data_IF_179075147746
#
_entry.id   IF_179075147746
#
_cell.length_a   1.000
_cell.length_b   1.000
_cell.length_c   1.000
_cell.angle_alpha   90.00
_cell.angle_beta   90.00
_cell.angle_gamma   90.00
#
_symmetry.space_group_name_H-M   'P 1'
#
loop_
_entity.id
_entity.type
_entity.pdbx_description
1 polymer ?
#
# COMPACT_ATOMS: atom_id res chain seq x y z
N UNK A 1 -10.64 -13.57 -35.19
CA UNK A 1 -10.76 -13.69 -33.98
C UNK A 1 -9.64 -12.87 -33.20
N UNK A 2 -10.18 -11.70 -32.99
CA UNK A 2 -8.14 -10.98 -32.66
C UNK A 2 -8.59 -11.19 -30.97
N UNK A 3 -7.36 -11.22 -30.64
CA UNK A 3 -7.30 -11.96 -29.22
C UNK A 3 -7.59 -10.75 -28.78
N UNK A 4 -8.47 -10.88 -27.52
CA UNK A 4 -8.67 -10.22 -25.88
C UNK A 4 -7.10 -9.46 -25.43
N UNK A 5 -6.89 -8.49 -25.65
CA UNK A 5 -5.92 -7.82 -24.58
C UNK A 5 -5.93 -7.96 -23.40
N UNK A 6 -4.58 -8.67 -23.11
CA UNK A 6 -4.59 -8.92 -21.69
C UNK A 6 -4.99 -7.81 -20.55
N UNK A 7 -5.66 -7.77 -20.00
CA UNK A 7 -5.48 -6.45 -19.21
C UNK A 7 -4.43 -6.21 -18.22
N UNK A 8 -4.00 -4.76 -18.31
CA UNK A 8 -2.41 -4.68 -17.38
C UNK A 8 -2.76 -5.32 -16.10
N UNK A 9 -1.62 -5.60 -15.38
CA UNK A 9 -1.47 -5.86 -14.43
C UNK A 9 -1.93 -4.92 -13.30
N UNK A 10 -2.55 -5.32 -12.06
CA UNK A 10 -3.00 -4.07 -11.40
C UNK A 10 -2.24 -4.31 -9.86
N UNK A 11 -1.73 -3.57 -9.49
CA UNK A 11 -1.52 -3.68 -8.19
C UNK A 11 -1.77 -2.72 -6.87
N UNK A 12 -2.17 -3.39 -5.54
CA UNK A 12 -3.24 -2.50 -4.87
C UNK A 12 -1.67 -2.89 -3.36
N UNK A 13 -1.83 -1.85 -2.35
CA UNK A 13 -1.52 -1.72 -1.41
C UNK A 13 -2.12 -0.39 0.10
N UNK A 14 -1.90 -1.61 0.70
CA UNK A 14 -2.48 -0.75 2.20
C UNK A 14 -0.99 -0.49 2.77
N UNK A 15 -1.18 0.96 3.99
CA UNK A 15 -0.10 0.97 4.54
C UNK A 15 -0.95 0.86 6.02
N UNK A 16 -0.07 -0.17 7.16
CA UNK A 16 -0.88 -0.37 8.19
C UNK A 16 0.17 -0.23 9.32
N UNK A 17 1.77 0.26 9.02
CA UNK A 17 2.35 0.50 9.92
C UNK A 17 2.38 1.91 10.51
N UNK A 18 1.75 1.72 12.41
CA UNK A 18 1.59 2.93 12.63
C UNK A 18 2.60 3.91 12.96
N UNK A 19 2.49 4.96 12.70
CA UNK A 19 3.45 6.01 12.21
C UNK A 19 3.93 6.53 14.30
N UNK A 20 5.26 6.02 14.62
CA UNK A 20 5.49 6.07 15.88
C UNK A 20 5.31 7.55 16.57
N UNK A 21 5.08 8.84 15.85
CA UNK A 21 4.96 10.06 16.12
C UNK A 21 3.83 9.81 17.03
N UNK A 22 3.61 10.64 18.38
CA UNK A 22 2.26 10.85 19.23
C UNK A 22 2.13 9.39 20.06
N UNK A 23 3.26 8.26 19.84
CA UNK A 23 2.82 7.30 20.46
C UNK A 23 2.02 6.24 19.61
N UNK A 24 1.86 6.66 18.52
CA UNK A 24 1.07 5.49 17.30
C UNK A 24 -0.15 5.95 17.00
N UNK A 25 -0.81 6.48 18.19
CA UNK A 25 -2.04 6.84 18.58
C UNK A 25 -2.53 6.97 17.50
N UNK A 26 -2.50 7.53 16.39
CA UNK A 26 -3.58 7.82 14.88
C UNK A 26 -3.41 6.61 13.66
N UNK A 27 -2.05 5.59 14.36
CA UNK A 27 -2.07 4.40 13.28
C UNK A 27 -1.30 4.97 12.35
N UNK A 28 -1.73 4.60 10.56
CA UNK A 28 -1.16 5.23 9.39
C UNK A 28 -2.16 6.72 9.02
N UNK A 29 -1.59 7.66 9.66
CA UNK A 29 -2.47 9.09 8.58
C UNK A 29 -2.69 9.16 7.49
N UNK A 30 -3.47 10.10 6.98
CA UNK A 30 -3.67 10.07 5.53
C UNK A 30 -1.81 10.87 5.59
N UNK A 31 -1.24 10.77 3.57
CA UNK A 31 0.12 10.90 3.54
C UNK A 31 1.14 10.60 4.51
N UNK A 32 0.67 9.55 5.04
CA UNK A 32 2.15 9.05 5.84
C UNK A 32 3.11 8.15 5.22
N UNK A 33 2.31 7.63 3.98
CA UNK A 33 3.08 7.15 3.03
C UNK A 33 4.33 7.66 1.75
N UNK A 34 3.74 9.47 1.61
CA UNK A 34 5.06 10.11 0.89
C UNK A 34 6.13 9.82 1.34
N UNK A 35 6.58 10.17 3.00
CA UNK A 35 8.05 9.97 3.37
C UNK A 35 8.38 8.59 2.96
N UNK A 36 7.56 7.67 3.22
CA UNK A 36 8.39 6.40 3.24
C UNK A 36 8.77 6.03 1.45
N UNK A 37 7.44 6.53 0.46
CA UNK A 37 7.96 6.16 -0.92
C UNK A 37 8.71 7.35 -1.53
N UNK A 38 9.46 8.16 -0.75
CA UNK A 38 10.28 9.55 -1.18
C UNK A 38 11.55 8.64 -0.40
N UNK A 39 11.37 7.82 0.29
CA UNK A 39 12.87 7.83 1.74
C UNK A 39 13.26 8.67 1.95
N UNK A 40 12.54 10.08 2.76
CA UNK A 40 12.16 11.21 2.79
C UNK A 40 12.40 11.70 5.00
N UNK A 41 12.67 10.49 5.38
CA UNK A 41 12.54 10.21 6.74
C UNK A 41 13.15 10.83 7.13
N UNK A 42 14.06 11.57 6.71
CA UNK A 42 15.65 12.53 7.75
C UNK A 42 15.02 13.81 7.63
N UNK A 43 13.94 14.33 6.59
CA UNK A 43 13.74 15.57 6.16
C UNK A 43 13.10 16.24 7.39
N UNK A 44 13.28 17.68 7.81
CA UNK A 44 12.79 18.22 8.98
C UNK A 44 11.21 18.20 8.56
N UNK A 45 10.19 17.80 9.72
CA UNK A 45 9.08 17.21 9.51
C UNK A 45 8.42 15.94 9.41
N UNK A 46 9.01 15.05 9.61
CA UNK A 46 9.31 13.59 9.13
C UNK A 46 8.30 12.66 10.02
N UNK A 47 7.85 12.35 10.33
CA UNK A 47 6.57 11.84 11.15
C UNK A 47 6.84 9.65 11.28
N UNK A 48 7.84 9.58 10.36
CA UNK A 48 8.25 8.14 10.39
C UNK A 48 9.81 8.09 11.09
N UNK A 49 9.14 7.96 12.41
CA UNK A 49 10.66 7.84 13.61
C UNK A 49 10.87 6.77 14.07
N UNK A 50 11.88 6.19 14.76
CA UNK A 50 12.58 5.07 15.53
C UNK A 50 12.63 4.38 14.72
N UNK A 51 13.30 3.35 15.04
CA UNK A 51 14.23 2.04 14.99
C UNK A 51 13.58 1.46 13.39
N UNK A 52 12.49 1.47 12.77
CA UNK A 52 11.31 0.73 11.86
C UNK A 52 11.22 1.56 11.07
N UNK A 53 11.59 2.77 10.88
CA UNK A 53 11.58 3.95 9.93
C UNK A 53 11.87 3.62 8.51
N UNK A 54 13.68 3.37 8.78
CA UNK A 54 14.21 3.26 7.52
C UNK A 54 13.83 1.73 6.50
N UNK A 55 13.47 0.64 7.46
CA UNK A 55 13.39 -0.35 7.00
C UNK A 55 11.44 -0.15 6.44
N UNK A 56 10.43 0.64 6.64
CA UNK A 56 9.63 0.88 6.18
C UNK A 56 9.72 1.86 4.78
N UNK A 57 10.78 2.35 4.98
CA UNK A 57 11.06 3.14 3.64
C UNK A 57 11.51 2.36 3.06
N UNK A 58 12.50 1.59 3.00
CA UNK A 58 13.03 0.65 1.89
C UNK A 58 12.03 -0.30 1.72
N UNK A 59 11.43 -0.91 2.15
CA UNK A 59 10.40 -1.35 1.75
C UNK A 59 9.20 -0.72 0.80
N UNK A 60 9.32 0.24 1.04
CA UNK A 60 8.00 1.27 -0.28
C UNK A 60 8.82 2.01 -1.14
N UNK A 61 9.87 2.99 -0.80
CA UNK A 61 10.79 3.30 -1.77
C UNK A 61 11.15 2.12 -2.92
N UNK A 62 11.85 1.24 -2.79
CA UNK A 62 12.27 -0.21 -3.59
C UNK A 62 11.31 -0.57 -3.70
N UNK A 63 10.14 -1.01 -3.82
CA UNK A 63 8.74 -1.33 -4.90
C UNK A 63 8.37 -0.43 -5.55
N UNK A 64 8.56 1.05 -5.25
CA UNK A 64 7.66 1.75 -5.96
C UNK A 64 9.03 2.30 -7.60
N UNK A 65 10.46 1.64 -7.10
CA UNK A 65 11.39 2.19 -7.89
C UNK A 65 11.36 0.65 -8.91
N UNK A 66 11.15 -0.19 -8.24
CA UNK A 66 10.70 -1.43 -9.12
C UNK A 66 9.58 -1.83 -9.87
N UNK A 67 8.40 -1.27 -9.68
CA UNK A 67 7.39 -0.71 -10.62
C UNK A 67 7.67 0.22 -11.69
N UNK A 68 8.55 1.18 -11.55
CA UNK A 68 8.83 2.22 -12.61
C UNK A 68 9.68 2.38 -13.14
N UNK A 69 10.75 1.26 -13.05
CA UNK A 69 11.37 -0.13 -13.89
C UNK A 69 10.57 -0.57 -15.23
N UNK A 70 9.83 -1.58 -14.32
CA UNK A 70 9.45 -2.92 -15.16
C UNK A 70 7.73 -3.49 -14.99
N UNK A 71 7.63 -2.28 -14.25
CA UNK A 71 6.14 -2.68 -14.11
C UNK A 71 5.25 -3.66 -12.52
N UNK A 72 6.46 -4.47 -12.26
CA UNK A 72 6.80 -5.05 -11.15
C UNK A 72 7.17 -4.82 -9.94
N UNK A 73 6.64 -4.15 -9.07
CA UNK A 73 6.49 -4.23 -7.93
C UNK A 73 7.64 -4.88 -6.78
N UNK A 74 7.92 -6.03 -7.09
CA UNK A 74 8.52 -6.96 -6.17
C UNK A 74 10.28 -6.27 -5.72
N UNK A 75 10.03 -6.36 -4.40
CA UNK A 75 11.94 -6.08 -4.26
C UNK A 75 12.53 -7.26 -3.47
N UNK A 76 13.52 -7.16 -2.72
CA UNK A 76 13.88 -7.89 -1.86
C UNK A 76 14.12 -7.74 -0.80
N UNK A 77 13.01 -6.72 -0.33
CA UNK A 77 12.38 -6.57 1.11
C UNK A 77 11.02 -6.83 1.48
N UNK A 78 10.39 -7.08 0.25
CA UNK A 78 9.09 -7.35 0.50
C UNK A 78 8.68 -8.91 -0.01
N UNK A 79 7.54 -9.44 0.52
CA UNK A 79 6.92 -11.18 0.20
C UNK A 79 6.69 -10.97 -1.05
N UNK A 80 6.62 -11.58 -2.47
CA UNK A 80 5.94 -11.76 -3.31
C UNK A 80 4.77 -11.00 -3.74
N UNK A 81 4.67 -9.89 -4.63
CA UNK A 81 3.71 -9.09 -4.55
C UNK A 81 2.89 -9.43 -5.68
N UNK A 82 2.07 -10.11 -5.64
CA UNK A 82 1.03 -11.38 -7.04
C UNK A 82 0.20 -10.02 -7.61
N UNK A 83 -0.23 -9.81 -8.73
CA UNK A 83 -0.90 -8.98 -9.20
C UNK A 83 -2.54 -9.38 -8.31
N UNK A 84 -3.38 -8.27 -8.37
CA UNK A 84 -4.24 -7.58 -7.78
C UNK A 84 -5.44 -8.30 -9.07
N UNK A 85 -6.61 -9.08 -8.27
CA UNK A 85 -7.60 -9.44 -9.12
C UNK A 85 -9.10 -9.12 -8.30
N UNK A 86 -10.28 -9.30 -8.87
CA UNK A 86 -11.44 -9.30 -8.26
C UNK A 86 -11.76 -10.47 -7.51
N UNK A 87 -11.15 -11.94 -7.60
CA UNK A 87 -11.84 -12.68 -6.50
C UNK A 87 -10.97 -13.03 -5.29
N UNK A 88 -9.70 -12.09 -5.32
CA UNK A 88 -8.62 -12.87 -3.91
C UNK A 88 -8.43 -11.21 -3.97
N UNK A 89 -8.40 -10.34 -4.54
CA UNK A 89 -8.37 -8.86 -3.79
C UNK A 89 -7.11 -8.61 -2.88
N UNK A 90 -5.89 -9.52 -3.05
CA UNK A 90 -4.76 -9.47 -2.29
C UNK A 90 -3.87 -8.57 -2.84
N UNK A 91 -3.38 -7.79 -1.51
CA UNK A 91 -3.13 -6.46 -1.25
C UNK A 91 -2.21 -6.42 -0.41
N UNK A 92 -0.79 -5.77 -0.83
CA UNK A 92 0.14 -5.50 -0.45
C UNK A 92 -0.08 -4.55 1.08
N UNK A 93 0.42 -5.57 2.40
CA UNK A 93 0.14 -4.58 3.61
C UNK A 93 1.39 -4.09 3.96
N UNK A 94 2.07 -3.14 4.19
CA UNK A 94 3.05 -2.53 4.19
C UNK A 94 3.05 -2.23 6.11
N UNK A 95 3.89 -3.35 6.61
CA UNK A 95 3.80 -3.16 8.39
C UNK A 95 5.69 -3.89 8.78
N UNK A 96 5.43 -3.83 9.81
CA UNK A 96 6.82 -4.74 9.95
C UNK A 96 6.68 -5.84 10.77
N UNK A 97 6.73 -6.81 9.67
CA UNK A 97 7.25 -7.31 8.52
C UNK A 97 6.12 -7.30 7.84
N UNK A 98 6.15 -6.82 6.30
CA UNK A 98 5.47 -6.65 5.26
C UNK A 98 4.57 -8.30 4.98
N UNK A 99 3.07 -8.13 4.57
CA UNK A 99 2.56 -9.54 3.84
C UNK A 99 1.61 -9.13 2.84
N UNK A 100 1.58 -9.98 1.90
CA UNK A 100 0.43 -9.69 1.28
C UNK A 100 -1.00 -10.88 1.87
N UNK A 101 -2.07 -9.82 2.06
CA UNK A 101 -3.13 -10.22 2.78
C UNK A 101 -4.43 -10.25 1.24
N UNK A 102 -5.19 -11.50 1.40
CA UNK A 102 -6.32 -11.49 0.67
C UNK A 102 -7.40 -11.38 1.25
N UNK A 103 -7.96 -10.04 -0.03
CA UNK A 103 -9.47 -9.31 0.81
C UNK A 103 -9.10 -8.67 2.14
N UNK A 104 -8.08 -7.74 2.61
CA UNK A 104 -7.52 -6.93 3.64
C UNK A 104 -9.15 -6.09 3.66
N UNK A 105 -9.92 -5.85 5.15
CA UNK A 105 -11.07 -5.50 5.44
C UNK A 105 -12.61 -5.97 4.47
N UNK A 106 -12.03 -6.96 3.98
CA UNK A 106 -13.45 -7.36 2.93
C UNK A 106 -14.77 -7.13 3.92
N UNK A 107 -14.89 -7.25 4.88
CA UNK A 107 -16.07 -7.19 5.79
C UNK A 107 -16.62 -5.96 5.66
N UNK A 108 -15.94 -4.88 5.81
CA UNK A 108 -16.35 -3.17 5.46
C UNK A 108 -17.03 -3.12 4.34
N UNK A 109 -15.98 -3.29 3.68
CA UNK A 109 -16.44 -3.47 1.77
C UNK A 109 -17.57 -3.98 1.93
N UNK A 110 -17.85 -5.13 1.99
CA UNK A 110 -19.09 -5.95 1.62
C UNK A 110 -20.50 -5.33 2.08
N UNK A 111 -20.12 -4.85 3.53
CA UNK A 111 -21.17 -3.45 4.27
C UNK A 111 -21.09 -2.24 3.27
N UNK A 112 -20.19 -1.46 2.49
CA UNK A 112 -20.52 -0.24 1.98
C UNK A 112 -20.74 -0.94 0.52
N UNK A 113 -20.51 -1.94 0.29
CA UNK A 113 -21.28 -2.40 -1.34
C UNK A 113 -22.81 -2.50 -1.27
N UNK A 114 -23.26 -2.52 -0.07
CA UNK A 114 -24.86 -2.50 -0.03
C UNK A 114 -25.65 -1.18 0.09
N UNK A 115 -24.81 0.11 0.42
CA UNK A 115 -24.59 1.27 0.18
C UNK A 115 -24.99 2.38 -1.36
N UNK A 116 -25.19 2.51 -2.25
CA UNK A 116 -25.00 2.98 -3.15
C UNK A 116 -24.70 4.43 -3.04
N UNK A 117 -23.28 5.02 -3.11
CA UNK A 117 -22.61 6.38 -2.87
C UNK A 117 -23.41 7.25 -3.81
N UNK A 118 -24.72 7.76 -3.49
CA UNK A 118 -24.93 9.25 -4.35
C UNK A 118 -24.33 10.22 -3.90
N UNK A 119 -23.89 10.69 -5.10
CA UNK A 119 -23.16 11.80 -5.10
C UNK A 119 -24.42 13.00 -4.90
N UNK A 120 -24.17 13.61 -3.92
CA UNK A 120 -25.01 15.21 -3.60
C UNK A 120 -24.60 16.07 -4.61
N UNK A 121 -25.39 16.32 -5.58
CA UNK A 121 -25.09 17.45 -6.74
C UNK A 121 -23.96 17.72 -6.79
N UNK A 122 -24.06 18.58 -8.42
CA UNK A 122 -22.63 19.34 -8.59
C UNK A 122 -23.04 20.64 -8.38
#
# INVERSE_FOLDING_TARGET
>A
MAPIPRRAASSRHCLDWATPKDGGKFGAPHASDIQLVFDNIAKPGATAIGPQAQAMADMMSEAFIAFARSGDPDSRFIPRWEPYDMTRRQTMIFDVPPRLEDDPRGAERRIFAKVPYVQPGT
#
